data_IF_482254328104
#
_entry.id   IF_482254328104
#
_cell.length_a   1.000
_cell.length_b   1.000
_cell.length_c   1.000
_cell.angle_alpha   90.00
_cell.angle_beta   90.00
_cell.angle_gamma   90.00
#
_symmetry.space_group_name_H-M   'P 1'
#
loop_
_entity.id
_entity.type
_entity.pdbx_description
1 polymer ?
#
# COMPACT_ATOMS: atom_id res chain seq x y z
N UNK A 1 -35.20 -3.75 -46.14
CA UNK A 1 -36.39 -4.12 -45.23
C UNK A 1 -35.30 -5.11 -44.36
N UNK A 2 -34.81 -4.12 -43.21
CA UNK A 2 -34.56 -4.90 -41.50
C UNK A 2 -33.70 -6.41 -42.01
N UNK A 3 -32.76 -6.81 -41.06
CA UNK A 3 -32.39 -6.25 -39.83
C UNK A 3 -30.30 -6.32 -39.59
N UNK A 4 -29.59 -5.42 -38.87
CA UNK A 4 -28.63 -5.49 -38.25
C UNK A 4 -28.41 -6.41 -36.75
N UNK A 5 -27.34 -7.12 -36.45
CA UNK A 5 -27.28 -7.71 -35.31
C UNK A 5 -26.03 -8.48 -35.27
N UNK A 6 -24.53 -7.83 -35.47
CA UNK A 6 -23.77 -7.89 -34.45
C UNK A 6 -23.52 -9.07 -33.41
N UNK A 7 -22.77 -9.32 -33.35
CA UNK A 7 -21.21 -9.49 -32.79
C UNK A 7 -21.24 -9.77 -31.58
N UNK A 8 -20.59 -10.50 -31.48
CA UNK A 8 -20.36 -11.06 -29.95
C UNK A 8 -19.28 -10.33 -29.63
N UNK A 9 -19.59 -9.63 -28.97
CA UNK A 9 -18.24 -8.19 -27.87
C UNK A 9 -18.14 -9.07 -26.61
N UNK A 10 -17.15 -9.09 -26.74
CA UNK A 10 -16.00 -9.67 -25.12
C UNK A 10 -16.26 -8.31 -24.32
N UNK A 11 -16.45 -8.63 -22.87
CA UNK A 11 -17.37 -7.59 -22.21
C UNK A 11 -16.12 -7.01 -20.50
N UNK A 12 -16.30 -6.16 -20.06
CA UNK A 12 -15.13 -5.76 -19.45
C UNK A 12 -15.32 -6.51 -18.03
N UNK A 13 -16.09 -7.73 -17.70
CA UNK A 13 -15.23 -9.14 -16.80
C UNK A 13 -14.12 -9.56 -17.35
N UNK A 14 -13.52 -9.22 -18.78
CA UNK A 14 -12.53 -10.03 -19.27
C UNK A 14 -11.43 -9.06 -18.95
N UNK A 15 -11.30 -8.11 -18.37
CA UNK A 15 -9.38 -7.33 -18.41
C UNK A 15 -8.95 -7.40 -17.06
N UNK A 16 -9.39 -7.55 -15.91
CA UNK A 16 -8.52 -7.57 -14.68
C UNK A 16 -8.37 -9.10 -14.45
N UNK A 17 -9.66 -9.78 -15.14
CA UNK A 17 -9.22 -11.45 -14.43
C UNK A 17 -8.42 -11.68 -15.92
N UNK A 18 -8.28 -11.32 -16.89
CA UNK A 18 -7.81 -11.99 -18.02
C UNK A 18 -6.16 -11.56 -17.64
N UNK A 19 -5.51 -10.59 -17.59
CA UNK A 19 -4.19 -10.39 -17.46
C UNK A 19 -3.51 -11.43 -16.20
N UNK A 20 -3.85 -11.77 -15.06
CA UNK A 20 -3.49 -12.69 -13.67
C UNK A 20 -4.22 -14.30 -13.88
N UNK A 21 -5.21 -14.38 -15.21
CA UNK A 21 -5.61 -15.88 -15.50
C UNK A 21 -5.26 -16.76 -16.08
N UNK A 22 -3.65 -16.93 -16.67
CA UNK A 22 -3.52 -18.00 -17.69
C UNK A 22 -2.55 -19.13 -17.03
N UNK A 23 -2.59 -19.75 -16.41
CA UNK A 23 -2.72 -20.74 -16.30
C UNK A 23 -3.53 -22.04 -15.30
N UNK A 24 -4.90 -22.57 -16.00
CA UNK A 24 -5.77 -22.94 -15.22
C UNK A 24 -5.10 -24.32 -15.98
N UNK A 25 -4.20 -25.09 -15.40
CA UNK A 25 -4.30 -26.31 -16.03
C UNK A 25 -5.36 -27.61 -14.78
N UNK A 26 -6.54 -27.76 -14.79
CA UNK A 26 -7.53 -28.48 -14.24
C UNK A 26 -6.91 -29.51 -13.56
N UNK A 27 -7.87 -29.31 -12.51
CA UNK A 27 -8.00 -30.55 -11.15
C UNK A 27 -7.14 -30.14 -9.82
N UNK A 28 -7.00 -29.25 -8.91
CA UNK A 28 -6.43 -29.46 -7.83
C UNK A 28 -7.95 -28.57 -6.85
N UNK A 29 -8.05 -29.10 -5.50
CA UNK A 29 -8.97 -28.00 -4.41
C UNK A 29 -8.76 -26.80 -4.08
N UNK A 30 -9.69 -26.26 -4.29
CA UNK A 30 -9.80 -24.92 -3.04
C UNK A 30 -8.71 -23.74 -3.48
N UNK A 31 -9.06 -22.83 -5.26
CA UNK A 31 -8.17 -21.66 -5.40
C UNK A 31 -8.62 -20.43 -4.54
N UNK A 32 -8.56 -19.52 -3.70
CA UNK A 32 -8.74 -18.82 -2.80
C UNK A 32 -9.48 -17.69 -4.21
N UNK A 33 -10.43 -17.46 -3.77
CA UNK A 33 -11.83 -16.49 -4.87
C UNK A 33 -11.43 -14.92 -4.39
N UNK A 34 -10.65 -14.20 -5.52
CA UNK A 34 -10.70 -12.86 -4.96
C UNK A 34 -12.11 -11.77 -4.79
N UNK A 35 -12.62 -11.65 -3.57
CA UNK A 35 -13.56 -10.29 -3.18
C UNK A 35 -13.90 -9.93 -4.42
N UNK A 36 -14.97 -9.64 -4.95
CA UNK A 36 -15.68 -8.82 -5.99
C UNK A 36 -16.85 -8.72 -5.85
N UNK A 37 -17.16 -7.36 -5.51
CA UNK A 37 -18.33 -6.64 -6.28
C UNK A 37 -17.66 -6.53 -7.69
N UNK A 38 -18.93 -5.86 -8.53
CA UNK A 38 -18.86 -5.84 -9.86
C UNK A 38 -18.28 -4.34 -9.99
N UNK A 39 -16.61 -4.05 -10.47
CA UNK A 39 -16.49 -2.95 -10.69
C UNK A 39 -17.29 -2.42 -11.93
N UNK A 40 -17.47 -1.04 -11.79
CA UNK A 40 -18.34 -0.57 -12.36
C UNK A 40 -17.42 0.38 -13.02
N UNK A 41 -15.87 0.16 -13.49
CA UNK A 41 -14.58 0.72 -14.34
C UNK A 41 -15.39 0.20 -15.53
N UNK A 42 -15.19 1.35 -16.29
CA UNK A 42 -16.28 1.23 -17.70
C UNK A 42 -14.59 1.59 -18.71
N UNK A 43 -14.01 0.62 -19.57
CA UNK A 43 -13.08 0.77 -20.12
C UNK A 43 -13.56 2.48 -21.70
N UNK A 44 -12.17 2.98 -21.43
CA UNK A 44 -12.67 4.01 -22.48
C UNK A 44 -12.35 3.67 -23.85
N UNK A 45 -13.30 4.21 -24.93
CA UNK A 45 -13.05 3.84 -26.31
C UNK A 45 -11.82 3.91 -26.36
N UNK A 46 -11.41 3.63 -27.66
CA UNK A 46 -9.66 3.96 -28.64
C UNK A 46 -9.82 5.28 -28.66
N UNK A 47 -8.22 5.66 -28.46
CA UNK A 47 -8.09 7.11 -28.77
C UNK A 47 -8.48 8.17 -27.81
N UNK A 48 -9.68 7.54 -26.51
CA UNK A 48 -9.86 8.37 -25.98
C UNK A 48 -8.56 9.27 -25.24
N UNK A 49 -8.49 10.69 -25.02
CA UNK A 49 -7.62 11.47 -24.27
C UNK A 49 -8.20 11.51 -22.91
N UNK A 50 -6.54 11.15 -22.65
CA UNK A 50 -5.94 11.22 -21.05
C UNK A 50 -6.59 12.85 -20.16
N UNK A 51 -7.26 12.76 -19.66
CA UNK A 51 -7.57 13.78 -18.67
C UNK A 51 -7.54 14.18 -17.05
N UNK A 52 -7.81 12.58 -16.58
CA UNK A 52 -6.54 12.65 -14.96
C UNK A 52 -6.15 11.06 -14.73
N UNK A 53 -5.20 10.94 -14.01
CA UNK A 53 -4.32 10.10 -13.15
C UNK A 53 -4.42 9.97 -11.94
N UNK A 54 -4.01 8.38 -11.86
CA UNK A 54 -4.73 7.97 -10.49
C UNK A 54 -3.44 7.25 -10.20
N UNK A 55 -3.14 6.64 -8.61
CA UNK A 55 -1.81 5.73 -8.00
C UNK A 55 -2.75 5.10 -7.34
N UNK A 56 -2.51 3.59 -8.24
CA UNK A 56 -2.58 2.17 -7.46
C UNK A 56 -1.79 1.45 -6.32
N UNK A 57 -2.28 0.91 -5.98
CA UNK A 57 -3.59 0.81 -4.61
C UNK A 57 -3.66 2.43 -4.26
N UNK A 58 -4.82 2.79 -4.05
CA UNK A 58 -4.72 4.26 -3.29
C UNK A 58 -4.19 4.15 -1.94
N UNK A 59 -4.06 2.96 -1.18
CA UNK A 59 -3.62 2.43 0.14
C UNK A 59 -2.62 1.43 -0.44
N UNK A 60 -1.62 1.13 -0.18
CA UNK A 60 -0.67 0.28 -0.43
C UNK A 60 -0.08 -0.63 0.71
N UNK A 61 0.14 -2.02 1.61
CA UNK A 61 0.46 -2.24 2.42
C UNK A 61 2.00 -3.26 2.34
N UNK A 62 2.80 -2.98 2.94
CA UNK A 62 4.11 -3.34 2.45
C UNK A 62 4.17 -4.21 4.20
N UNK A 63 4.93 -5.20 4.52
CA UNK A 63 5.61 -5.48 5.67
C UNK A 63 6.73 -6.32 5.85
N UNK A 64 7.40 -5.63 6.67
CA UNK A 64 8.89 -5.56 7.18
C UNK A 64 9.39 -6.92 7.18
N UNK A 65 10.60 -7.52 7.27
CA UNK A 65 10.98 -8.75 6.96
C UNK A 65 12.41 -8.80 7.29
N UNK A 66 13.10 -9.85 8.09
CA UNK A 66 14.61 -9.40 8.20
C UNK A 66 15.44 -10.33 7.53
N UNK A 67 14.98 -10.85 5.85
CA UNK A 67 15.63 -11.49 4.52
C UNK A 67 15.78 -10.04 4.20
N UNK A 68 16.83 -10.09 2.88
CA UNK A 68 17.19 -9.17 2.30
C UNK A 68 16.24 -9.49 0.92
N UNK A 69 15.67 -10.76 0.95
CA UNK A 69 14.77 -11.21 -0.36
C UNK A 69 13.46 -10.57 0.36
N UNK A 70 12.27 -10.37 -1.02
CA UNK A 70 11.02 -10.50 -1.29
C UNK A 70 10.31 -10.49 -1.85
N UNK A 71 9.30 -10.50 -1.93
CA UNK A 71 7.99 -10.82 -2.97
C UNK A 71 6.96 -9.53 -2.29
N UNK A 72 5.85 -9.60 -3.72
CA UNK A 72 5.41 -8.52 -4.09
C UNK A 72 3.85 -8.70 -2.89
N UNK A 73 3.50 -7.32 -2.25
CA UNK A 73 2.37 -7.45 -2.03
C UNK A 73 1.07 -7.70 -3.06
N UNK A 74 -0.13 -8.58 -2.36
CA UNK A 74 -1.27 -8.76 -3.22
C UNK A 74 -1.77 -7.44 -3.99
N UNK A 75 -1.81 -7.58 -5.24
CA UNK A 75 -2.54 -6.35 -6.00
C UNK A 75 -3.90 -6.26 -5.91
N UNK A 76 -4.63 -7.69 -5.75
CA UNK A 76 -5.97 -7.51 -5.67
C UNK A 76 -6.50 -8.05 -4.18
N UNK A 77 -7.78 -7.48 -3.79
CA UNK A 77 -7.97 -7.78 -2.68
C UNK A 77 -8.77 -8.82 -2.66
N UNK A 78 -8.78 -9.82 -1.39
CA UNK A 78 -8.70 -11.39 -0.92
C UNK A 78 -7.93 -12.33 -1.92
N UNK A 79 -6.84 -12.23 -2.77
CA UNK A 79 -6.04 -13.00 -3.01
C UNK A 79 -4.50 -12.87 -2.31
N UNK A 80 -4.18 -14.58 -2.02
CA UNK A 80 -2.85 -14.13 -1.22
C UNK A 80 -1.45 -13.78 -2.02
N UNK A 81 -0.74 -13.26 -1.18
CA UNK A 81 0.39 -13.05 -2.09
C UNK A 81 1.33 -14.43 -2.85
N UNK A 82 2.12 -14.17 -3.79
CA UNK A 82 2.70 -15.66 -4.52
C UNK A 82 4.20 -15.35 -4.11
N UNK A 83 4.69 -16.25 -2.79
CA UNK A 83 6.04 -15.37 -2.65
C UNK A 83 6.91 -16.87 -3.41
N UNK A 84 6.75 -17.29 -4.22
CA UNK A 84 7.49 -18.52 -4.73
C UNK A 84 7.81 -19.48 -3.98
N UNK A 85 6.48 -20.03 -3.43
CA UNK A 85 6.54 -21.17 -2.77
C UNK A 85 7.32 -21.14 -1.20
N UNK A 86 7.74 -19.85 -1.04
CA UNK A 86 8.36 -20.09 0.39
C UNK A 86 8.35 -18.15 0.81
N UNK A 87 7.63 -18.15 2.68
CA UNK A 87 7.40 -16.47 2.98
C UNK A 87 9.10 -16.58 3.81
N UNK A 88 9.86 -17.65 3.68
CA UNK A 88 11.18 -17.26 4.19
C UNK A 88 12.34 -17.58 3.31
N UNK A 89 13.58 -17.52 3.73
CA UNK A 89 14.45 -17.15 3.03
C UNK A 89 15.69 -18.69 2.65
N UNK A 90 14.68 -19.60 3.44
CA UNK A 90 15.41 -20.89 3.76
C UNK A 90 16.72 -20.64 4.67
N UNK A 91 17.05 -19.59 5.52
CA UNK A 91 18.03 -19.41 6.40
C UNK A 91 17.40 -19.18 7.51
N UNK A 92 15.98 -18.72 7.90
CA UNK A 92 15.12 -18.52 8.78
C UNK A 92 14.41 -16.85 9.20
N UNK A 93 14.98 -16.33 7.99
CA UNK A 93 14.71 -14.71 7.92
C UNK A 93 13.01 -14.89 6.85
N UNK A 94 12.11 -13.53 7.42
CA UNK A 94 11.43 -13.84 7.29
C UNK A 94 11.40 -12.51 6.07
N UNK A 95 11.02 -13.08 4.36
CA UNK A 95 10.84 -12.42 3.52
C UNK A 95 10.18 -11.03 3.58
N UNK A 96 10.67 -10.18 2.80
CA UNK A 96 9.56 -8.76 3.03
C UNK A 96 8.78 -8.70 2.22
N UNK A 97 7.54 -8.30 2.31
CA UNK A 97 6.12 -7.85 1.56
C UNK A 97 6.59 -6.40 1.09
N UNK A 98 6.61 -6.73 -0.22
CA UNK A 98 6.76 -5.15 -1.68
C UNK A 98 5.68 -4.65 -1.98
N UNK A 99 5.23 -3.10 -1.49
CA UNK A 99 4.22 -2.14 -2.16
C UNK A 99 4.47 -2.46 -3.72
N UNK A 100 4.28 -3.05 -4.79
CA UNK A 100 3.87 -2.44 -6.14
C UNK A 100 2.72 -1.41 -6.17
N UNK A 101 3.72 0.24 -6.85
CA UNK A 101 2.37 1.10 -7.06
C UNK A 101 2.45 1.17 -8.79
N UNK A 102 1.34 1.81 -9.40
CA UNK A 102 1.00 1.70 -10.75
C UNK A 102 0.49 3.18 -10.67
N UNK A 103 0.66 3.55 -12.23
CA UNK A 103 -0.03 4.70 -12.69
C UNK A 103 -1.54 3.88 -13.69
N UNK A 104 -2.51 4.47 -13.27
CA UNK A 104 -3.33 4.43 -14.19
C UNK A 104 -4.43 5.83 -15.07
N UNK A 105 -4.47 5.61 -16.35
CA UNK A 105 -4.86 7.29 -17.18
C UNK A 105 -6.54 6.74 -17.41
N UNK A 106 -7.35 7.98 -16.89
CA UNK A 106 -8.67 8.06 -17.38
C UNK A 106 -9.24 9.03 -18.19
N UNK A 107 -10.21 9.09 -18.87
CA UNK A 107 -10.77 9.82 -19.53
C UNK A 107 -11.69 10.99 -18.67
N UNK A 108 -12.23 12.14 -19.05
CA UNK A 108 -13.36 12.80 -18.43
C UNK A 108 -14.57 12.45 -18.00
N UNK A 109 -14.89 10.89 -18.03
CA UNK A 109 -15.96 9.96 -17.80
C UNK A 109 -15.98 9.15 -17.10
N UNK A 110 -14.13 9.58 -16.28
CA UNK A 110 -14.05 8.27 -15.30
C UNK A 110 -13.53 6.69 -15.68
N UNK A 111 -13.64 6.67 -17.26
CA UNK A 111 -13.91 5.46 -17.85
C UNK A 111 -12.01 5.52 -18.08
N UNK A 112 -11.68 4.03 -17.74
CA UNK A 112 -9.99 3.29 -17.54
C UNK A 112 -10.22 3.44 -18.88
N UNK A 113 -8.49 4.21 -19.27
CA UNK A 113 -7.83 3.90 -20.58
C UNK A 113 -6.96 2.76 -20.69
N UNK A 114 -6.25 2.68 -19.56
CA UNK A 114 -5.17 1.80 -19.23
C UNK A 114 -4.23 2.24 -18.06
N UNK A 115 -3.28 1.09 -18.14
CA UNK A 115 -2.00 1.64 -17.14
C UNK A 115 -1.05 2.20 -18.02
N UNK A 116 0.13 3.37 -17.19
CA UNK A 116 0.90 3.69 -18.09
C UNK A 116 2.44 3.48 -17.05
N UNK A 117 2.70 3.30 -18.16
CA UNK A 117 4.48 2.83 -17.48
C UNK A 117 5.64 3.47 -18.00
N UNK A 118 6.54 3.14 -18.20
CA UNK A 118 7.93 3.87 -18.71
C UNK A 118 7.97 4.00 -20.21
N UNK A 119 7.15 2.74 -20.85
CA UNK A 119 6.95 3.09 -22.46
C UNK A 119 5.87 4.16 -22.98
N UNK A 120 5.01 4.45 -22.12
CA UNK A 120 3.90 5.36 -22.74
C UNK A 120 4.61 6.60 -21.94
N UNK A 121 4.86 6.75 -20.79
CA UNK A 121 5.67 8.12 -20.17
C UNK A 121 6.83 8.19 -19.58
N UNK A 122 7.12 9.63 -19.24
CA UNK A 122 8.51 9.79 -18.61
C UNK A 122 7.35 9.57 -16.75
N UNK A 123 8.35 8.87 -15.99
CA UNK A 123 7.18 8.82 -14.70
C UNK A 123 8.27 9.10 -13.53
N UNK A 124 7.92 10.24 -12.50
CA UNK A 124 8.75 10.52 -11.64
C UNK A 124 7.90 10.50 -10.19
N UNK A 125 8.19 9.49 -9.52
CA UNK A 125 7.64 9.27 -7.87
C UNK A 125 8.14 9.87 -7.10
N UNK A 126 7.69 9.96 -5.80
CA UNK A 126 7.74 10.68 -4.32
C UNK A 126 7.06 10.36 -3.41
N UNK A 127 8.18 10.05 -2.55
CA UNK A 127 7.60 9.30 -1.27
C UNK A 127 8.45 10.34 0.19
N UNK A 128 7.46 9.89 0.86
CA UNK A 128 7.85 10.49 2.07
C UNK A 128 7.09 9.77 3.20
N UNK A 129 8.20 8.82 4.45
CA UNK A 129 7.92 8.27 5.23
C UNK A 129 8.40 8.68 6.25
N UNK A 130 7.57 8.25 7.80
CA UNK A 130 7.79 8.80 8.60
C UNK A 130 7.27 7.61 9.81
N UNK A 131 7.90 7.82 11.03
CA UNK A 131 7.49 6.81 12.18
C UNK A 131 7.21 7.80 13.85
N UNK A 132 6.02 8.17 14.05
CA UNK A 132 5.69 9.41 15.08
C UNK A 132 4.93 8.83 16.40
N UNK A 133 5.12 6.89 16.17
CA UNK A 133 4.62 6.54 17.85
C UNK A 133 4.73 6.90 18.82
N UNK A 134 6.34 7.43 18.58
CA UNK A 134 7.18 7.56 20.40
C UNK A 134 6.81 8.59 20.55
N UNK A 135 5.95 9.91 19.63
CA UNK A 135 6.16 10.87 19.53
C UNK A 135 4.06 11.16 19.80
N UNK A 136 3.74 10.04 19.80
CA UNK A 136 2.39 10.11 19.35
C UNK A 136 1.89 9.76 21.18
N UNK A 137 0.25 10.06 21.63
CA UNK A 137 -0.15 9.44 23.04
C UNK A 137 -0.28 7.58 22.71
N UNK A 138 -0.28 7.75 24.04
CA UNK A 138 -0.06 5.98 24.65
C UNK A 138 -2.00 5.44 24.10
N UNK A 139 -1.92 4.00 24.15
CA UNK A 139 -2.94 3.54 23.56
C UNK A 139 -4.12 2.58 24.74
N UNK A 140 -5.26 2.71 24.88
CA UNK A 140 -5.60 1.81 25.97
C UNK A 140 -6.92 1.39 25.55
N UNK A 141 -7.41 2.09 24.32
CA UNK A 141 -8.78 1.83 23.77
C UNK A 141 -9.10 2.75 22.57
N UNK A 142 -9.84 2.53 21.26
CA UNK A 142 -10.49 3.78 20.48
C UNK A 142 -11.28 4.56 21.17
N UNK A 143 -10.49 5.56 20.56
CA UNK A 143 -11.22 7.22 21.06
C UNK A 143 -12.98 6.92 20.78
N UNK A 144 -13.51 6.88 19.27
CA UNK A 144 -14.88 6.01 18.96
C UNK A 144 -15.49 5.29 18.67
N UNK A 145 -15.51 4.50 20.13
CA UNK A 145 -16.29 3.09 20.70
C UNK A 145 -17.92 4.14 20.80
N UNK A 146 -18.02 4.96 20.86
CA UNK A 146 -19.26 5.83 21.49
C UNK A 146 -19.93 5.53 23.04
N UNK A 147 -20.97 5.95 23.32
CA UNK A 147 -21.58 5.90 24.88
C UNK A 147 -21.25 4.31 25.45
N UNK A 148 -21.56 3.39 25.24
CA UNK A 148 -21.21 2.28 25.61
C UNK A 148 -19.96 1.60 25.72
N UNK A 149 -18.59 2.12 25.11
CA UNK A 149 -17.75 2.01 25.52
C UNK A 149 -16.96 3.17 25.28
N UNK A 150 -17.21 3.78 26.46
CA UNK A 150 -16.07 5.05 25.99
C UNK A 150 -14.74 5.61 25.98
N UNK A 151 -14.07 6.51 24.76
CA UNK A 151 -12.58 6.89 25.02
C UNK A 151 -11.77 6.96 25.87
N UNK A 152 -10.76 5.84 26.30
CA UNK A 152 -9.95 6.16 27.49
C UNK A 152 -8.77 7.12 26.90
N UNK A 153 -8.14 8.14 26.62
CA UNK A 153 -7.23 9.01 26.31
C UNK A 153 -5.96 8.13 26.68
N UNK A 154 -5.10 8.50 26.40
CA UNK A 154 -3.40 8.11 26.76
C UNK A 154 -2.77 9.08 26.79
N UNK A 155 -1.56 8.81 27.81
CA UNK A 155 -0.76 9.78 28.31
C UNK A 155 0.01 10.27 27.02
N UNK A 156 0.69 11.40 26.88
CA UNK A 156 1.88 11.20 25.46
C UNK A 156 2.97 10.35 25.96
N UNK A 157 3.63 9.51 24.96
CA UNK A 157 4.47 8.57 25.19
C UNK A 157 5.72 9.28 25.19
N UNK A 158 6.63 9.27 26.05
CA UNK A 158 8.16 9.67 26.05
C UNK A 158 8.00 10.96 27.13
N UNK A 159 6.99 11.01 28.21
CA UNK A 159 6.68 12.83 28.75
C UNK A 159 7.57 13.42 28.93
N UNK A 160 9.06 12.67 29.43
CA UNK A 160 10.32 13.69 29.84
C UNK A 160 10.84 14.42 28.83
N UNK A 161 10.38 14.37 27.12
CA UNK A 161 10.51 15.43 26.36
C UNK A 161 8.74 16.45 26.05
N UNK A 162 9.09 17.21 26.42
CA UNK A 162 8.66 18.26 27.09
C UNK A 162 7.95 19.65 25.88
N UNK A 163 8.98 20.01 24.81
CA UNK A 163 8.32 21.17 23.67
C UNK A 163 7.77 20.38 22.81
N UNK A 164 7.09 20.82 21.92
CA UNK A 164 6.75 20.16 20.40
C UNK A 164 8.47 20.23 19.95
N UNK A 165 9.11 20.81 19.70
CA UNK A 165 10.08 21.21 18.92
C UNK A 165 11.24 19.78 18.94
N UNK A 166 11.33 19.90 20.74
CA UNK A 166 12.42 18.61 21.19
C UNK A 166 12.01 17.34 21.09
N UNK A 167 10.34 17.03 20.74
CA UNK A 167 9.59 15.86 20.90
C UNK A 167 9.87 15.74 19.66
N UNK A 168 9.53 16.35 18.61
CA UNK A 168 9.91 16.71 16.76
C UNK A 168 11.09 15.78 16.89
N UNK A 169 11.91 16.69 17.27
CA UNK A 169 13.69 15.80 17.26
C UNK A 169 13.96 14.93 17.64
N UNK A 170 13.45 14.88 19.02
CA UNK A 170 13.80 13.19 19.48
C UNK A 170 13.11 11.84 19.28
N UNK A 171 11.76 12.25 18.75
CA UNK A 171 10.64 10.84 18.92
C UNK A 171 10.21 10.87 17.40
N UNK A 172 10.20 12.03 16.51
CA UNK A 172 9.64 11.69 14.84
C UNK A 172 10.72 10.99 14.06
N UNK A 173 10.43 9.50 13.94
CA UNK A 173 11.43 8.95 12.68
C UNK A 173 11.18 9.25 11.48
N UNK A 174 11.87 10.74 10.73
CA UNK A 174 11.52 11.34 9.52
C UNK A 174 12.65 10.71 8.77
N UNK A 175 12.20 10.22 7.62
CA UNK A 175 13.45 9.59 6.71
C UNK A 175 13.28 10.41 5.64
N UNK A 176 12.78 11.70 5.34
CA UNK A 176 12.56 12.31 4.59
C UNK A 176 11.67 12.11 3.10
N UNK A 177 11.25 12.99 2.34
CA UNK A 177 10.93 13.20 0.87
C UNK A 177 12.05 12.30 0.25
N UNK A 178 11.99 11.15 -0.75
CA UNK A 178 12.43 10.36 -2.16
C UNK A 178 12.04 10.95 -2.90
N UNK A 179 12.86 10.61 -3.98
CA UNK A 179 12.45 11.10 -5.46
C UNK A 179 12.46 9.84 -6.45
N UNK A 180 12.67 9.36 -7.11
CA UNK A 180 12.92 8.27 -8.28
C UNK A 180 12.20 8.18 -9.19
N UNK A 181 12.96 8.04 -10.76
CA UNK A 181 12.41 7.54 -11.63
C UNK A 181 13.54 7.01 -12.78
N UNK A 182 12.62 6.38 -13.59
CA UNK A 182 13.12 5.72 -14.64
C UNK A 182 12.72 3.93 -14.64
N UNK A 183 13.62 3.10 -15.29
CA UNK A 183 13.55 2.00 -15.42
C UNK A 183 14.13 1.12 -14.44
N UNK A 184 14.03 0.26 -13.96
CA UNK A 184 14.92 -0.85 -12.52
C UNK A 184 15.95 -0.13 -12.45
N UNK A 185 15.46 1.01 -11.37
CA UNK A 185 16.30 1.74 -10.74
C UNK A 185 16.56 1.07 -9.10
N UNK A 186 18.21 1.10 -8.66
CA UNK A 186 17.99 0.64 -7.22
C UNK A 186 17.63 -0.95 -7.35
N UNK A 187 17.83 -1.09 -8.05
CA UNK A 187 17.50 -2.98 -8.12
C UNK A 187 18.16 -4.08 -7.33
N UNK A 188 19.49 -3.75 -6.80
CA UNK A 188 20.16 -4.84 -5.97
C UNK A 188 20.32 -3.89 -4.59
N UNK A 189 18.76 -2.77 -4.03
CA UNK A 189 18.68 -2.04 -2.96
C UNK A 189 20.41 -1.60 -2.86
N UNK A 190 19.87 -0.43 -1.52
CA UNK A 190 21.50 0.06 -0.97
C UNK A 190 21.73 1.36 -0.94
N UNK A 191 21.20 2.05 -2.49
CA UNK A 191 21.77 3.33 -2.78
C UNK A 191 20.76 3.93 -1.52
N UNK A 192 21.64 4.79 -0.94
CA UNK A 192 21.63 5.73 0.16
C UNK A 192 20.80 7.42 -0.38
N UNK A 193 21.01 7.00 -2.07
CA UNK A 193 20.18 8.15 -2.80
C UNK A 193 18.34 8.06 -2.25
N UNK A 194 18.23 6.52 -2.18
CA UNK A 194 16.84 6.22 -2.32
C UNK A 194 16.08 5.48 -1.15
N UNK A 195 17.06 5.91 0.31
CA UNK A 195 16.87 4.63 1.42
C UNK A 195 16.25 5.98 2.05
N UNK A 196 15.24 5.58 3.13
CA UNK A 196 14.48 6.74 4.18
C UNK A 196 15.55 5.90 5.35
N UNK A 197 16.12 7.21 5.90
CA UNK A 197 16.80 7.10 6.95
C UNK A 197 16.64 7.98 8.25
N UNK A 198 16.12 8.19 8.97
CA UNK A 198 15.89 9.07 10.63
C UNK A 198 16.61 8.56 10.97
N UNK A 199 15.84 9.29 12.41
CA UNK A 199 17.25 9.22 13.46
C UNK A 199 15.68 9.67 14.88
N UNK A 200 16.46 8.87 15.93
CA UNK A 200 15.50 8.36 16.93
C UNK A 200 16.28 8.64 18.23
N UNK A 201 15.78 9.58 18.98
CA UNK A 201 16.34 10.29 20.32
C UNK A 201 17.95 10.97 19.82
N UNK A 202 17.73 11.61 18.20
CA UNK A 202 18.71 12.04 17.78
C UNK A 202 20.52 11.30 17.73
N UNK A 203 19.79 10.18 17.97
CA UNK A 203 21.36 9.89 18.30
C UNK A 203 21.54 7.95 17.65
N UNK A 204 20.01 7.74 17.03
CA UNK A 204 20.09 6.25 16.90
C UNK A 204 20.10 6.26 15.18
N UNK A 205 20.48 6.13 14.76
CA UNK A 205 19.74 5.87 13.17
C UNK A 205 18.84 4.71 13.16
N UNK A 206 17.92 5.01 11.81
CA UNK A 206 16.65 4.25 11.77
C UNK A 206 16.59 4.49 10.60
N UNK A 207 16.44 2.94 9.99
CA UNK A 207 15.91 2.58 8.36
C UNK A 207 14.42 3.02 8.65
N UNK A 208 13.43 3.27 7.54
CA UNK A 208 12.23 3.15 6.92
C UNK A 208 11.76 2.16 5.78
N UNK A 209 13.01 1.82 5.08
CA UNK A 209 13.08 1.12 4.13
C UNK A 209 13.84 1.99 3.14
N UNK A 210 13.73 1.75 1.28
CA UNK A 210 13.79 2.05 0.14
C UNK A 210 12.58 2.34 -0.72
N UNK A 211 13.36 2.91 -1.89
CA UNK A 211 12.52 3.05 -2.84
C UNK A 211 13.38 2.10 -4.55
N UNK A 212 12.15 1.55 -5.29
CA UNK A 212 12.95 1.00 -6.63
C UNK A 212 11.88 1.26 -7.60
N UNK A 213 12.26 1.05 -8.53
CA UNK A 213 11.40 0.56 -9.64
C UNK A 213 11.57 -0.25 -10.69
N UNK A 214 10.48 -0.54 -11.21
CA UNK A 214 10.79 -2.21 -11.64
C UNK A 214 11.04 -2.02 -13.11
N UNK A 215 11.63 -3.09 -14.01
CA UNK A 215 11.72 -2.75 -15.16
C UNK A 215 10.28 -2.30 -16.40
N UNK A 216 9.16 -2.05 -16.07
CA UNK A 216 8.21 -1.20 -16.31
C UNK A 216 8.18 0.69 -16.06
N UNK A 217 9.10 0.94 -14.81
CA UNK A 217 9.07 2.09 -14.39
C UNK A 217 7.63 2.51 -12.98
N UNK A 218 7.60 0.93 -12.48
CA UNK A 218 6.52 1.27 -11.76
C UNK A 218 7.42 1.35 -10.10
N UNK A 219 6.20 2.01 -9.35
CA UNK A 219 7.36 2.18 -8.03
C UNK A 219 6.97 0.96 -7.39
N UNK A 220 8.38 0.54 -6.88
CA UNK A 220 8.61 -0.41 -5.22
C UNK A 220 8.94 0.04 -4.21
N UNK A 221 8.03 0.39 -3.02
CA UNK A 221 8.26 0.61 -1.75
C UNK A 221 8.42 -0.72 -0.63
N UNK A 222 9.56 -0.63 -0.41
CA UNK A 222 10.55 -1.61 0.31
C UNK A 222 10.75 -1.39 1.25
N UNK A 223 9.57 -1.82 2.72
CA UNK A 223 10.20 -1.83 4.10
C UNK A 223 11.38 -1.98 5.15
N UNK A 224 11.54 -1.93 5.77
CA UNK A 224 12.86 -1.92 6.88
C UNK A 224 12.36 -3.57 6.95
N UNK A 225 13.68 -3.88 8.24
CA UNK A 225 13.67 -4.90 7.94
C UNK A 225 13.09 -5.77 9.86
N UNK A 226 12.27 -4.95 10.23
CA UNK A 226 11.95 -5.13 11.22
C UNK A 226 12.35 -4.84 12.94
N UNK A 227 13.31 -4.02 12.64
CA UNK A 227 13.88 -3.59 14.47
C UNK A 227 13.17 -2.50 15.19
N UNK A 228 13.74 -3.17 16.16
CA UNK A 228 12.64 -2.35 17.20
C UNK A 228 14.13 -2.30 18.37
N UNK A 229 14.20 -1.25 19.08
CA UNK A 229 15.25 -1.03 19.90
C UNK A 229 15.29 0.55 20.80
N UNK A 230 15.82 0.12 21.93
CA UNK A 230 15.83 1.23 23.33
C UNK A 230 17.59 1.90 23.08
N UNK A 231 17.69 3.45 22.80
CA UNK A 231 18.75 3.77 23.08
C UNK A 231 19.42 3.38 24.61
N UNK A 232 18.33 3.37 25.74
CA UNK A 232 19.30 2.98 26.95
C UNK A 232 18.94 1.68 27.20
N UNK A 233 18.52 0.98 26.30
CA UNK A 233 18.14 -0.52 26.55
C UNK A 233 17.14 -0.63 27.82
N UNK A 234 16.18 0.27 27.77
CA UNK A 234 14.72 0.27 28.50
C UNK A 234 14.23 -0.96 28.75
N UNK A 235 13.94 -1.85 29.65
CA UNK A 235 12.56 -2.73 29.51
C UNK A 235 11.29 -2.35 29.05
N UNK A 236 10.59 -3.60 28.16
CA UNK A 236 9.43 -3.26 27.78
C UNK A 236 8.71 -3.70 28.78
N UNK A 237 7.80 -3.00 29.22
CA UNK A 237 6.54 -3.45 30.57
C UNK A 237 5.04 -3.08 30.12
N UNK A 238 5.09 -3.04 28.95
CA UNK A 238 3.60 -2.58 28.29
C UNK A 238 3.49 -3.34 26.95
N UNK A 239 2.16 -3.63 26.61
CA UNK A 239 1.53 -4.11 25.39
C UNK A 239 2.12 -3.09 24.18
N UNK A 240 1.56 -1.87 24.32
CA UNK A 240 1.65 -0.75 23.53
C UNK A 240 2.42 0.13 23.68
N UNK A 241 3.24 0.91 24.97
CA UNK A 241 3.33 2.00 25.35
C UNK A 241 4.89 1.97 26.44
N UNK A 242 5.53 1.45 25.35
CA UNK A 242 7.09 1.58 25.82
C UNK A 242 7.82 2.71 25.26
N UNK A 243 8.13 3.68 26.57
CA UNK A 243 9.00 5.00 26.46
C UNK A 243 10.53 4.86 26.45
N UNK A 244 10.98 4.79 25.74
CA UNK A 244 12.44 5.17 25.02
C UNK A 244 12.65 4.34 23.78
N UNK A 245 11.39 3.49 23.97
CA UNK A 245 11.32 2.25 22.55
C UNK A 245 11.23 3.58 21.00
N UNK A 246 11.74 2.37 20.10
CA UNK A 246 11.33 2.75 18.49
C UNK A 246 11.13 1.76 17.81
N UNK A 247 10.57 1.38 17.00
CA UNK A 247 10.48 0.43 15.79
C UNK A 247 10.66 1.34 14.21
N UNK A 248 10.82 0.12 13.38
CA UNK A 248 10.92 0.59 11.72
C UNK A 248 10.20 0.49 11.41
N UNK A 249 8.60 0.62 11.56
CA UNK A 249 7.74 0.78 11.02
C UNK A 249 7.52 2.12 10.55
N UNK A 250 6.25 2.55 9.97
CA UNK A 250 6.08 3.50 8.48
C UNK A 250 5.06 3.88 8.29
N UNK A 251 4.99 5.07 7.80
CA UNK A 251 3.97 5.45 6.64
C UNK A 251 3.84 6.51 5.89
N UNK A 252 3.12 7.16 5.23
CA UNK A 252 3.28 8.16 4.31
C UNK A 252 2.92 8.29 3.10
N UNK A 253 2.54 9.40 2.42
CA UNK A 253 1.92 9.59 1.04
C UNK A 253 2.70 9.30 -0.34
N UNK A 254 1.94 8.71 -1.24
CA UNK A 254 3.14 8.48 -2.43
C UNK A 254 2.28 9.24 -3.57
N UNK A 255 3.07 9.93 -4.15
CA UNK A 255 2.79 10.89 -5.66
C UNK A 255 2.98 10.48 -6.54
N UNK A 256 3.06 10.84 -7.95
CA UNK A 256 4.09 11.18 -8.99
C UNK A 256 3.19 12.30 -9.95
N UNK A 257 4.00 12.53 -10.64
CA UNK A 257 4.11 13.61 -11.94
C UNK A 257 4.38 12.76 -13.25
N UNK A 258 3.89 12.60 -14.06
CA UNK A 258 3.80 12.14 -15.60
C UNK A 258 4.16 12.83 -16.45
N UNK A 259 4.70 12.80 -17.58
CA UNK A 259 5.06 13.90 -18.59
C UNK A 259 4.99 12.18 -19.99
N UNK A 260 3.38 13.22 -20.47
CA UNK A 260 3.43 11.89 -21.23
C UNK A 260 4.35 12.23 -22.69
N UNK A 261 4.04 11.20 -24.18
CA UNK A 261 5.18 11.60 -25.32
C UNK A 261 4.94 13.10 -26.03
N UNK A 262 3.83 13.36 -25.64
CA UNK A 262 3.37 14.47 -26.64
C UNK A 262 4.10 16.37 -25.67
N UNK A 263 4.00 15.73 -24.07
CA UNK A 263 5.11 16.57 -23.43
C UNK A 263 4.24 17.01 -22.62
N UNK A 264 3.21 16.95 -22.49
CA UNK A 264 2.22 16.91 -21.52
C UNK A 264 2.33 16.37 -20.38
N UNK A 265 2.39 17.41 -19.11
CA UNK A 265 2.80 17.10 -17.43
C UNK A 265 1.55 16.78 -16.95
N UNK A 266 1.18 16.19 -16.17
CA UNK A 266 -0.05 15.50 -15.47
C UNK A 266 0.58 14.95 -14.09
N UNK A 267 -0.21 15.58 -13.11
CA UNK A 267 -0.08 14.69 -12.02
C UNK A 267 -0.91 13.90 -11.21
N UNK A 268 -0.83 12.51 -10.95
CA UNK A 268 -1.23 11.62 -10.31
C UNK A 268 -2.51 11.99 -9.47
N UNK A 269 -3.39 11.55 -9.08
CA UNK A 269 -4.26 11.63 -7.69
C UNK A 269 -2.86 10.90 -6.67
N UNK A 270 -2.77 11.56 -5.38
CA UNK A 270 -1.93 10.89 -4.37
C UNK A 270 -2.11 9.15 -4.11
N UNK A 271 -1.47 8.20 -3.63
CA UNK A 271 -1.99 7.04 -2.61
C UNK A 271 -1.31 7.66 -1.27
N UNK A 272 -1.30 6.48 -0.46
CA UNK A 272 -0.89 6.17 0.67
C UNK A 272 -0.12 4.77 0.56
N UNK A 273 1.29 4.44 1.67
CA UNK A 273 1.73 3.68 2.04
C UNK A 273 1.62 3.00 3.82
N UNK A 274 1.41 2.34 3.90
CA UNK A 274 2.15 1.64 5.23
C UNK A 274 2.77 0.44 5.67
N UNK A 275 3.48 0.63 6.25
CA UNK A 275 4.73 -0.70 6.32
C UNK A 275 4.12 -1.10 7.95
N UNK A 276 3.83 -2.64 7.80
CA UNK A 276 3.38 -2.60 8.81
C UNK A 276 4.41 -4.63 9.60
N UNK A 277 3.30 -4.75 10.49
CA UNK A 277 4.48 -6.44 11.03
C UNK A 277 4.03 -7.18 9.81
N UNK A 278 4.73 -8.43 9.74
CA UNK A 278 4.62 -9.47 9.39
C UNK A 278 3.55 -10.13 8.92
N UNK A 279 2.58 -10.91 8.23
CA UNK A 279 1.27 -11.29 7.66
C UNK A 279 2.08 -13.02 7.97
N UNK A 280 2.02 -13.43 9.03
CA UNK A 280 2.76 -14.25 9.56
C UNK A 280 1.87 -16.17 8.99
N UNK A 281 0.27 -15.90 8.35
CA UNK A 281 -0.45 -16.53 7.36
C UNK A 281 -1.54 -16.02 6.56
N UNK A 282 -0.69 -15.74 5.54
CA UNK A 282 -1.02 -15.13 4.70
C UNK A 282 -2.05 -15.54 3.60
N UNK A 283 -2.33 -16.89 3.78
CA UNK A 283 -3.80 -17.37 3.27
C UNK A 283 -4.85 -17.79 3.97
N UNK A 284 -4.98 -16.73 5.44
CA UNK A 284 -5.98 -17.29 6.68
C UNK A 284 -6.55 -16.13 6.21
N UNK A 285 -7.56 -15.18 6.00
CA UNK A 285 -7.75 -13.97 5.69
C UNK A 285 -9.20 -14.00 7.21
N UNK A 286 -8.80 -12.72 7.66
CA UNK A 286 -9.61 -12.37 8.54
C UNK A 286 -11.40 -12.34 8.34
N UNK A 287 -12.00 -12.53 9.56
CA UNK A 287 -13.42 -12.54 9.45
C UNK A 287 -14.06 -10.98 8.25
N UNK A 288 -13.28 -9.96 9.25
CA UNK A 288 -14.03 -8.86 8.45
C UNK A 288 -12.14 -7.97 7.95
N UNK A 289 -11.65 -8.01 6.77
CA UNK A 289 -10.68 -6.81 6.74
C UNK A 289 -10.66 -5.70 6.60
N UNK A 290 -9.87 -5.03 6.44
CA UNK A 290 -9.58 -3.59 6.77
C UNK A 290 -10.49 -2.97 4.79
N UNK A 291 -10.37 -3.75 4.44
CA UNK A 291 -11.27 -3.59 2.53
C UNK A 291 -13.16 -3.27 3.15
N UNK A 292 -13.29 -4.00 3.94
CA UNK A 292 -14.73 -4.08 4.37
C UNK A 292 -14.78 -2.88 5.22
N UNK A 293 -14.02 -2.88 6.06
CA UNK A 293 -14.27 -1.61 7.08
C UNK A 293 -14.60 -0.37 6.13
N UNK A 294 -13.31 -0.08 4.98
CA UNK A 294 -13.35 1.25 3.88
C UNK A 294 -14.81 1.56 3.06
N UNK A 295 -14.91 -0.13 3.14
CA UNK A 295 -16.27 -0.36 2.20
C UNK A 295 -17.82 0.12 2.91
N UNK A 296 -17.31 -0.35 3.99
CA UNK A 296 -18.45 0.19 4.85
C UNK A 296 -18.59 1.73 5.13
N UNK A 297 -17.39 2.37 5.43
CA UNK A 297 -17.44 3.84 5.64
C UNK A 297 -17.93 4.25 4.43
N UNK A 298 -17.11 4.08 3.36
CA UNK A 298 -18.38 4.68 2.05
C UNK A 298 -19.53 4.31 2.02
N UNK A 299 -20.16 3.45 2.41
CA UNK A 299 -20.96 3.39 2.08
C UNK A 299 -21.73 4.63 3.62
N UNK A 300 -21.48 4.77 4.61
CA UNK A 300 -21.90 5.15 5.61
C UNK A 300 -22.02 6.50 5.69
N UNK A 301 -21.16 7.45 4.62
CA UNK A 301 -20.94 8.72 4.32
C UNK A 301 -21.34 8.96 3.13
N UNK A 302 -22.10 8.20 2.09
CA UNK A 302 -22.96 8.01 0.77
C UNK A 302 -22.08 8.73 -0.29
N UNK A 303 -20.79 7.72 -0.22
CA UNK A 303 -19.46 7.71 -0.76
C UNK A 303 -19.41 6.80 -2.03
N UNK A 304 -20.49 5.68 -1.93
CA UNK A 304 -20.65 4.48 -2.59
C UNK A 304 -21.96 3.91 -2.19
N UNK A 305 -22.56 3.45 -2.80
CA UNK A 305 -24.11 2.67 -3.38
C UNK A 305 -23.90 1.25 -2.32
N UNK A 306 -25.20 1.44 -1.62
CA UNK A 306 -25.38 0.47 -0.95
C UNK A 306 -25.47 -1.10 -1.60
N UNK A 307 -25.15 -2.15 -1.33
CA UNK A 307 -24.38 -3.48 -2.00
C UNK A 307 -26.66 -3.22 -2.86
N UNK A 308 -26.89 -3.81 -3.92
CA UNK A 308 -28.10 -4.05 -4.72
C UNK A 308 -28.99 -5.33 -4.28
N UNK A 309 -30.05 -5.71 -3.68
CA UNK A 309 -30.80 -6.43 -3.63
C UNK A 309 -31.33 -7.49 -4.46
N UNK A 310 -31.39 -8.39 -4.87
CA UNK A 310 -31.47 -9.55 -3.32
C UNK A 310 -29.39 -9.38 -3.30
N UNK A 311 -29.24 -9.64 -2.36
CA UNK A 311 -27.71 -9.92 -1.60
C UNK A 311 -27.18 -11.13 -2.40
N UNK A 312 -26.01 -10.83 -2.56
CA UNK A 312 -25.82 -12.54 -3.24
C UNK A 312 -24.74 -13.16 -2.57
N UNK A 313 -24.92 -14.54 -2.43
CA UNK A 313 -24.18 -15.66 -1.50
C UNK A 313 -22.99 -15.81 -2.61
N UNK A 314 -22.61 -15.43 -3.94
CA UNK A 314 -21.62 -15.40 -4.32
C UNK A 314 -20.52 -14.06 -4.63
N UNK A 315 -21.50 -13.08 -4.24
CA UNK A 315 -20.17 -11.81 -4.70
C UNK A 315 -20.24 -10.93 -2.85
N UNK A 316 -19.42 -11.20 -2.30
CA UNK A 316 -19.20 -10.08 -1.28
C UNK A 316 -18.70 -8.73 -1.48
#
# INVERSE_FOLDING_TARGET
MSDFKTGIKTTRRDFLASVAGSTLAAGLPWLPKAAFAKTTAQQAPAGAEIAHLRIYPALGISRVGGSAQWFLAPEVPGLPPEPNNDYKDGEQKIKKQVQRFRIYAFDSQDRVIGELTAADAEITWQVHLANTKAAWYGFNNPLDNGELAPGLPGQKRNPYFVSDEQRRQMLVIDGGRKTISGVAINNNGGDAAYAFIGKFWNTMDVSLGELRTDNAGRLLVLPANGVSRSPTNAAITSFADNNGWHDDWCDGPVTATVTLAEGRTLTAEPAWVACVGPNFAPEIPPITTLYDVIQNLNVSEGWSEDAPHPLSFRKS
#
